data_IF_847954511192
#
_entry.id   IF_847954511192
#
_cell.length_a   1.000
_cell.length_b   1.000
_cell.length_c   1.000
_cell.angle_alpha   90.00
_cell.angle_beta   90.00
_cell.angle_gamma   90.00
#
_symmetry.space_group_name_H-M   'P 1'
#
loop_
_entity.id
_entity.type
_entity.pdbx_description
1 polymer ?
#
# COMPACT_ATOMS: atom_id res chain seq x y z
N UNK A 1 10.04 0.17 -18.89
CA UNK A 1 10.61 -0.10 -19.91
C UNK A 1 10.47 1.41 -21.13
N UNK A 2 12.21 1.30 -21.32
CA UNK A 2 11.89 2.31 -22.36
C UNK A 2 11.25 1.83 -23.48
N UNK A 3 10.59 2.25 -24.68
CA UNK A 3 10.10 2.27 -25.65
C UNK A 3 10.98 2.81 -26.61
N UNK A 4 10.67 2.05 -27.98
CA UNK A 4 11.61 2.81 -29.01
C UNK A 4 11.10 3.97 -29.55
N UNK A 5 11.90 4.76 -30.05
CA UNK A 5 11.93 6.04 -30.66
C UNK A 5 11.33 5.75 -32.53
N UNK A 6 10.73 5.85 -33.21
CA UNK A 6 10.28 6.11 -34.83
C UNK A 6 9.95 5.39 -35.47
N UNK A 7 8.66 5.44 -36.30
CA UNK A 7 8.71 6.64 -37.00
C UNK A 7 7.02 6.36 -37.95
N UNK A 8 6.84 7.31 -38.78
CA UNK A 8 5.54 7.96 -38.54
C UNK A 8 4.00 7.43 -39.44
N UNK A 9 3.20 8.19 -39.27
CA UNK A 9 1.85 8.22 -40.10
C UNK A 9 0.74 7.41 -39.65
N UNK A 10 -0.45 7.92 -39.39
CA UNK A 10 -1.51 7.56 -39.06
C UNK A 10 -2.69 8.72 -38.14
N UNK A 11 -2.69 9.94 -38.43
CA UNK A 11 -3.70 10.77 -38.05
C UNK A 11 -5.11 9.72 -37.94
N UNK A 12 -5.73 9.68 -36.68
CA UNK A 12 -6.97 10.39 -36.28
C UNK A 12 -7.80 9.77 -35.38
N UNK A 13 -7.67 10.28 -34.18
CA UNK A 13 -9.04 9.61 -33.32
C UNK A 13 -8.30 10.06 -32.11
N UNK A 14 -8.22 11.11 -30.98
CA UNK A 14 -7.94 11.36 -30.01
C UNK A 14 -9.07 12.75 -29.56
N UNK A 15 -10.18 12.30 -28.65
CA UNK A 15 -11.21 13.62 -28.44
C UNK A 15 -10.53 15.18 -27.95
N UNK A 16 -10.42 15.90 -28.60
CA UNK A 16 -10.41 17.49 -28.37
C UNK A 16 -10.34 17.69 -26.60
N UNK A 17 -9.46 17.83 -25.98
CA UNK A 17 -9.00 18.45 -24.73
C UNK A 17 -7.94 19.49 -24.78
N UNK A 18 -8.87 20.32 -25.35
CA UNK A 18 -8.52 21.72 -25.29
C UNK A 18 -9.27 22.51 -24.58
N UNK A 19 -9.09 22.85 -23.59
CA UNK A 19 -9.11 24.24 -22.68
C UNK A 19 -8.97 24.34 -20.75
N UNK A 20 -8.72 23.00 -20.30
CA UNK A 20 -8.46 22.62 -19.33
C UNK A 20 -7.26 22.11 -18.78
N UNK A 21 -6.20 22.14 -19.41
CA UNK A 21 -4.80 21.75 -20.17
C UNK A 21 -3.99 22.10 -19.46
N UNK A 22 -3.58 23.18 -19.42
CA UNK A 22 -2.09 23.72 -19.19
C UNK A 22 -2.03 23.21 -17.30
N UNK A 23 -2.68 24.01 -16.75
CA UNK A 23 -3.13 23.59 -15.33
C UNK A 23 -2.76 22.12 -15.18
N UNK A 24 -3.11 21.49 -15.68
CA UNK A 24 -3.60 19.72 -15.72
C UNK A 24 -2.30 18.84 -16.38
N UNK A 25 -1.83 19.83 -16.99
CA UNK A 25 -0.34 19.23 -17.77
C UNK A 25 0.64 19.32 -16.59
N UNK A 26 0.80 20.87 -16.56
CA UNK A 26 1.66 20.80 -15.33
C UNK A 26 1.54 20.09 -14.28
N UNK A 27 0.32 20.11 -13.62
CA UNK A 27 0.00 19.17 -12.63
C UNK A 27 0.26 17.61 -13.08
N UNK A 28 0.14 17.06 -14.33
CA UNK A 28 0.51 15.36 -14.27
C UNK A 28 2.28 15.39 -14.63
N UNK A 29 2.42 16.26 -15.45
CA UNK A 29 4.15 16.30 -15.79
C UNK A 29 4.72 16.68 -13.96
N UNK A 30 4.22 17.44 -13.06
CA UNK A 30 4.22 17.24 -11.31
C UNK A 30 4.12 16.01 -11.02
N UNK A 31 3.15 15.16 -11.27
CA UNK A 31 2.56 14.26 -10.70
C UNK A 31 4.22 12.99 -11.03
N UNK A 32 3.93 12.78 -12.33
CA UNK A 32 4.65 12.40 -13.18
C UNK A 32 6.19 12.35 -12.88
N UNK A 33 6.63 13.42 -12.48
CA UNK A 33 8.13 13.40 -11.74
C UNK A 33 8.42 13.13 -10.05
N UNK A 34 6.65 13.10 -9.33
CA UNK A 34 6.89 12.95 -8.22
C UNK A 34 6.79 11.14 -8.20
N UNK A 35 5.83 10.81 -9.13
CA UNK A 35 5.94 9.19 -9.35
C UNK A 35 7.23 8.36 -9.41
N UNK A 36 8.57 9.19 -10.73
CA UNK A 36 9.10 8.55 -11.07
C UNK A 36 10.34 8.72 -9.99
N UNK A 37 10.29 9.55 -9.08
CA UNK A 37 11.43 9.74 -7.78
C UNK A 37 11.41 8.73 -7.23
N UNK A 38 12.12 8.46 -6.60
CA UNK A 38 12.32 7.40 -5.37
C UNK A 38 11.30 7.72 -3.89
N UNK A 39 11.69 9.27 -3.64
CA UNK A 39 10.95 9.43 -2.32
C UNK A 39 9.34 9.49 -3.01
N UNK A 40 8.97 10.26 -3.65
CA UNK A 40 7.89 10.54 -4.33
C UNK A 40 7.03 8.97 -4.55
N UNK A 41 7.68 8.20 -4.80
CA UNK A 41 6.77 6.56 -5.04
C UNK A 41 6.64 6.11 -3.24
N UNK A 42 7.90 6.70 -2.54
CA UNK A 42 7.30 6.13 -1.22
C UNK A 42 6.42 6.62 -0.58
N UNK A 43 6.61 8.03 -0.95
CA UNK A 43 5.24 8.90 -0.12
C UNK A 43 3.79 8.33 -0.40
N UNK A 44 3.88 8.05 -2.17
CA UNK A 44 2.46 8.04 -2.50
C UNK A 44 2.04 6.38 -1.63
N UNK A 45 3.04 5.33 -1.93
CA UNK A 45 2.71 4.35 -1.90
C UNK A 45 2.51 4.19 -0.04
N UNK A 46 3.22 4.56 0.41
CA UNK A 46 2.75 4.96 2.11
C UNK A 46 1.69 5.42 1.77
N UNK A 47 1.12 6.93 1.53
CA UNK A 47 -0.02 7.20 2.08
C UNK A 47 -0.95 6.11 1.21
N UNK A 48 -1.14 5.43 0.11
CA UNK A 48 -2.43 4.76 -0.46
C UNK A 48 -1.98 3.49 0.79
N UNK A 49 -1.17 2.90 0.89
CA UNK A 49 -1.14 2.18 2.09
C UNK A 49 -1.51 2.52 3.55
N UNK A 50 -1.28 3.80 3.86
CA UNK A 50 -1.97 4.17 4.90
C UNK A 50 -3.47 4.51 5.06
N UNK A 51 -4.14 5.45 3.84
CA UNK A 51 -5.62 5.27 3.76
C UNK A 51 -6.45 3.47 3.89
N UNK A 52 -5.84 2.57 3.11
CA UNK A 52 -6.58 1.46 2.84
C UNK A 52 -6.44 0.33 3.89
N UNK A 53 -5.02 1.00 5.11
CA UNK A 53 -4.88 0.01 6.14
C UNK A 53 -6.23 1.13 6.70
N UNK A 54 -6.43 2.03 6.69
CA UNK A 54 -7.21 2.66 7.95
C UNK A 54 -8.38 2.11 7.95
N UNK A 55 -9.18 1.85 6.69
CA UNK A 55 -10.13 1.37 6.01
C UNK A 55 -10.34 -0.24 6.79
N UNK A 56 -9.65 -0.81 6.54
CA UNK A 56 -9.69 -1.91 6.90
C UNK A 56 -9.39 -1.90 8.17
N UNK A 57 -8.65 -1.65 9.23
CA UNK A 57 -8.63 -1.42 10.56
C UNK A 57 -9.75 -1.01 11.10
N UNK A 58 -10.88 0.10 9.94
CA UNK A 58 -11.66 0.45 10.57
C UNK A 58 -13.16 -0.48 10.74
N UNK A 59 -12.86 -1.24 9.81
CA UNK A 59 -13.54 -2.85 9.19
C UNK A 59 -13.71 -3.11 9.86
N UNK A 60 -12.93 -4.17 10.54
CA UNK A 60 -12.39 -5.07 11.20
C UNK A 60 -12.40 -4.27 12.86
N UNK A 61 -12.42 -3.35 13.28
CA UNK A 61 -12.46 -2.93 14.63
C UNK A 61 -14.35 -2.80 14.71
N UNK A 62 -14.84 -2.58 13.61
CA UNK A 62 -16.44 -2.72 13.71
C UNK A 62 -16.83 -3.98 14.00
N UNK A 63 -16.54 -5.05 13.15
CA UNK A 63 -16.46 -6.47 13.33
C UNK A 63 -16.57 -6.98 14.45
N UNK A 64 -15.30 -6.95 14.97
CA UNK A 64 -15.11 -6.95 16.36
C UNK A 64 -16.07 -6.04 17.70
N UNK A 65 -16.55 -5.47 17.57
CA UNK A 65 -17.83 -4.71 18.19
C UNK A 65 -18.86 -5.15 17.65
N UNK A 66 -19.61 -6.07 17.06
CA UNK A 66 -20.58 -7.32 17.22
C UNK A 66 -20.58 -8.18 17.54
N UNK A 67 -19.36 -8.59 18.43
CA UNK A 67 -19.25 -9.85 18.88
C UNK A 67 -19.71 -9.92 20.44
N UNK A 68 -19.87 -10.59 21.13
CA UNK A 68 -20.72 -10.68 22.36
C UNK A 68 -19.99 -10.43 23.32
N UNK A 69 -20.05 -9.86 24.48
CA UNK A 69 -19.59 -8.78 25.34
C UNK A 69 -19.15 -10.59 25.83
N UNK A 70 -19.33 -11.37 26.17
CA UNK A 70 -18.83 -12.74 26.64
C UNK A 70 -17.13 -13.33 26.38
N UNK A 71 -16.38 -12.64 25.28
CA UNK A 71 -14.88 -13.14 25.24
C UNK A 71 -14.19 -11.63 25.35
N UNK A 72 -14.73 -10.39 25.87
CA UNK A 72 -13.66 -9.57 26.40
C UNK A 72 -13.86 -8.60 27.19
N UNK A 73 -13.28 -8.83 28.84
CA UNK A 73 -13.11 -8.71 29.96
C UNK A 73 -13.63 -6.99 30.25
N UNK A 74 -12.43 -6.44 29.27
CA UNK A 74 -12.66 -5.12 29.20
C UNK A 74 -13.73 -4.36 28.39
N UNK A 75 -14.69 -5.27 27.98
CA UNK A 75 -15.81 -4.42 27.45
C UNK A 75 -17.26 -4.44 28.24
N UNK A 76 -16.93 -5.84 29.51
CA UNK A 76 -18.07 -5.67 30.28
C UNK A 76 -17.44 -4.30 31.31
N UNK A 77 -16.59 -3.73 32.10
CA UNK A 77 -16.40 -2.73 32.82
C UNK A 77 -16.76 -1.28 31.67
N UNK A 78 -16.91 -1.07 30.15
CA UNK A 78 -17.50 0.01 29.64
C UNK A 78 -18.89 0.17 29.65
N UNK A 79 -19.34 -1.23 30.11
CA UNK A 79 -21.08 -1.22 29.70
C UNK A 79 -21.90 -0.37 30.75
N UNK A 80 -21.13 -0.35 31.55
CA UNK A 80 -21.42 0.61 33.54
C UNK A 80 -21.61 1.67 33.40
N UNK A 81 -20.14 2.51 32.04
CA UNK A 81 -21.05 3.87 31.96
C UNK A 81 -21.59 4.70 31.72
N UNK A 82 -21.96 5.94 31.74
CA UNK A 82 -23.15 6.11 31.10
C UNK A 82 -22.85 6.46 29.73
N UNK A 83 -24.19 6.30 28.52
CA UNK A 83 -24.35 6.01 27.46
C UNK A 83 -23.03 7.10 26.71
N UNK A 84 -22.79 8.51 26.94
CA UNK A 84 -22.06 9.20 26.14
C UNK A 84 -20.10 8.91 26.35
N UNK A 85 -20.14 8.37 27.50
CA UNK A 85 -18.87 7.78 28.17
C UNK A 85 -18.29 6.23 27.31
N UNK A 86 -19.78 5.77 27.04
CA UNK A 86 -19.25 3.94 25.90
C UNK A 86 -18.84 4.58 24.50
N UNK A 87 -19.79 5.50 24.17
CA UNK A 87 -19.68 6.08 22.93
C UNK A 87 -18.15 6.89 22.59
N UNK A 88 -17.86 7.48 23.28
CA UNK A 88 -16.50 8.43 23.60
C UNK A 88 -15.47 6.88 23.45
N UNK A 89 -15.38 6.32 24.22
CA UNK A 89 -14.62 5.07 24.68
C UNK A 89 -14.25 4.31 23.62
N UNK A 90 -15.91 4.41 22.76
CA UNK A 90 -15.83 3.39 21.40
C UNK A 90 -14.88 3.80 20.17
N UNK A 91 -15.19 5.18 20.42
CA UNK A 91 -14.87 5.86 19.03
C UNK A 91 -13.21 6.00 19.42
N UNK A 92 -12.81 6.33 20.72
CA UNK A 92 -11.41 6.57 20.71
C UNK A 92 -10.83 4.95 20.73
N UNK A 93 -11.48 3.50 20.94
CA UNK A 93 -10.76 2.48 20.62
C UNK A 93 -10.64 2.26 18.74
N UNK A 94 -12.30 1.81 18.32
CA UNK A 94 -12.68 2.12 16.78
C UNK A 94 -11.00 2.63 16.15
N UNK A 95 -10.66 3.85 16.59
CA UNK A 95 -9.74 5.32 16.01
C UNK A 95 -8.45 4.56 16.20
N UNK A 96 -8.16 4.17 17.36
CA UNK A 96 -6.92 3.54 17.82
C UNK A 96 -6.34 2.15 16.94
N UNK A 97 -7.57 1.90 17.08
CA UNK A 97 -7.10 0.43 16.09
C UNK A 97 -7.22 0.40 14.60
N UNK A 98 -7.80 1.48 14.27
CA UNK A 98 -7.84 1.62 12.83
C UNK A 98 -6.64 2.59 12.58
N UNK A 99 -5.94 3.20 13.56
CA UNK A 99 -4.77 4.11 13.69
C UNK A 99 -3.90 3.07 13.06
N UNK A 100 -3.37 2.27 14.02
CA UNK A 100 -2.32 1.19 14.44
C UNK A 100 -2.55 0.60 13.08
N UNK A 101 -3.78 0.00 12.43
CA UNK A 101 -3.38 -0.81 10.78
C UNK A 101 -3.42 0.23 9.81
N UNK A 102 -3.56 1.22 9.88
CA UNK A 102 -2.78 2.25 9.09
C UNK A 102 -1.39 2.53 9.27
N UNK A 103 -1.11 2.95 10.09
CA UNK A 103 0.85 2.89 10.53
C UNK A 103 1.19 1.54 9.70
N UNK A 104 0.87 0.37 9.94
CA UNK A 104 1.23 -0.72 9.45
C UNK A 104 1.20 -1.29 8.04
N UNK A 105 0.16 -0.73 7.69
CA UNK A 105 0.03 -1.10 6.16
C UNK A 105 0.86 0.36 5.48
N UNK A 106 0.75 1.53 6.00
CA UNK A 106 1.59 2.85 5.29
C UNK A 106 3.28 2.41 5.78
N UNK A 107 3.54 1.67 6.94
CA UNK A 107 5.16 1.14 6.40
C UNK A 107 5.39 0.04 5.85
N UNK A 108 4.71 -0.75 5.88
CA UNK A 108 4.35 -1.52 4.71
C UNK A 108 4.80 -1.39 3.23
N UNK A 109 4.31 -0.46 3.15
CA UNK A 109 3.97 0.51 1.53
C UNK A 109 5.28 1.34 0.89
N UNK A 110 5.43 1.84 2.02
CA UNK A 110 6.60 2.95 2.09
C UNK A 110 7.99 2.08 1.88
N UNK A 111 7.82 0.90 2.65
CA UNK A 111 9.39 0.26 3.06
C UNK A 111 9.81 -0.75 1.07
N UNK A 112 8.31 -1.46 0.76
CA UNK A 112 8.25 -2.06 -0.29
C UNK A 112 8.90 -1.28 -1.41
N UNK A 113 8.00 0.18 -1.64
CA UNK A 113 8.02 0.78 -3.07
C UNK A 113 9.65 1.51 -2.60
N UNK A 114 9.91 2.41 -1.60
CA UNK A 114 11.35 2.54 -1.62
C UNK A 114 12.56 1.44 -1.68
N UNK A 115 11.83 0.47 -1.40
CA UNK A 115 13.08 -0.87 -1.67
C UNK A 115 13.50 -0.84 -2.84
N UNK A 116 12.23 -1.43 -3.75
CA UNK A 116 11.90 -1.68 -5.20
C UNK A 116 12.80 -0.82 -5.73
N UNK A 117 12.38 0.65 -5.82
CA UNK A 117 12.79 1.91 -6.45
C UNK A 117 14.39 2.00 -6.08
N UNK A 118 15.11 1.75 -5.27
CA UNK A 118 16.28 1.50 -4.65
C UNK A 118 17.03 0.61 -5.42
N UNK A 119 16.68 -0.87 -5.58
CA UNK A 119 16.73 -1.88 -6.54
C UNK A 119 17.10 -1.53 -7.34
N UNK A 120 16.28 -0.84 -8.16
CA UNK A 120 15.57 -0.58 -10.14
C UNK A 120 16.47 0.16 -9.98
N UNK A 121 16.80 1.05 -8.71
CA UNK A 121 18.01 2.81 -9.36
C UNK A 121 19.44 1.94 -9.51
N UNK A 122 19.90 1.10 -8.69
CA UNK A 122 21.15 0.48 -8.86
C UNK A 122 21.24 -1.01 -10.02
N UNK A 123 20.28 -1.43 -10.55
CA UNK A 123 20.16 -2.81 -11.32
C UNK A 123 19.85 -2.59 -12.52
N UNK A 124 19.18 -1.20 -12.62
CA UNK A 124 18.69 -0.49 -13.74
C UNK A 124 17.43 -1.08 -14.61
N UNK A 125 16.88 -2.64 -14.02
CA UNK A 125 16.43 -3.52 -14.97
C UNK A 125 15.39 -3.03 -14.05
N UNK A 126 13.91 -3.31 -14.40
CA UNK A 126 12.34 -3.94 -13.63
C UNK A 126 11.79 -4.98 -14.15
N UNK A 127 12.31 -5.84 -13.32
CA UNK A 127 11.85 -7.22 -13.41
C UNK A 127 11.59 -7.95 -12.66
N UNK A 128 10.74 -9.11 -12.42
CA UNK A 128 10.11 -10.39 -11.25
C UNK A 128 11.03 -9.99 -9.91
N UNK A 129 11.98 -10.17 -10.58
CA UNK A 129 13.43 -10.61 -8.96
C UNK A 129 13.79 -9.46 -8.15
N UNK A 130 13.18 -8.45 -8.73
CA UNK A 130 12.89 -6.89 -8.00
C UNK A 130 12.02 -6.79 -6.79
N UNK A 131 10.84 -7.33 -7.40
CA UNK A 131 9.96 -7.57 -6.74
C UNK A 131 9.88 -8.41 -5.79
N UNK A 132 10.54 -9.68 -5.75
CA UNK A 132 10.41 -10.76 -4.59
C UNK A 132 11.65 -10.34 -3.92
N UNK A 133 12.78 -9.86 -4.40
CA UNK A 133 13.78 -8.84 -3.45
C UNK A 133 13.38 -7.77 -2.46
N UNK A 134 12.58 -7.32 -2.99
CA UNK A 134 11.98 -6.10 -2.44
C UNK A 134 10.80 -6.22 -0.98
N UNK A 135 10.18 -7.27 -1.52
CA UNK A 135 9.32 -8.28 -0.66
C UNK A 135 9.93 -8.78 0.56
N UNK A 136 11.07 -9.77 0.26
CA UNK A 136 12.15 -10.42 1.11
C UNK A 136 12.50 -9.45 2.08
N UNK A 137 13.09 -8.18 1.41
CA UNK A 137 14.04 -7.01 2.53
C UNK A 137 12.64 -6.08 3.46
N UNK A 138 11.35 -6.58 2.86
CA UNK A 138 10.54 -5.57 3.45
C UNK A 138 9.78 -6.54 4.42
N UNK A 139 9.38 -8.08 4.12
CA UNK A 139 9.11 -8.66 4.94
C UNK A 139 10.07 -9.16 6.45
N UNK A 140 11.57 -9.20 5.70
CA UNK A 140 12.24 -9.43 6.70
C UNK A 140 12.89 -8.78 7.81
N UNK A 141 13.27 -6.96 7.14
CA UNK A 141 12.65 -5.82 8.24
C UNK A 141 12.02 -5.68 8.78
N UNK A 142 10.26 -5.80 8.71
CA UNK A 142 9.51 -5.90 9.20
C UNK A 142 9.00 -6.89 10.59
N UNK A 143 9.99 -8.29 10.26
CA UNK A 143 9.61 -9.05 11.04
C UNK A 143 11.09 -9.24 12.07
N UNK A 144 12.00 -8.53 11.69
CA UNK A 144 13.17 -8.84 12.29
C UNK A 144 13.06 -8.23 14.10
N UNK A 145 12.52 -7.63 14.23
CA UNK A 145 12.34 -6.97 15.60
C UNK A 145 11.27 -8.55 16.69
N UNK A 146 11.23 -9.56 15.99
CA UNK A 146 10.38 -11.11 16.52
C UNK A 146 11.20 -11.88 16.44
N UNK A 147 12.97 -11.63 15.78
CA UNK A 147 13.84 -12.52 15.80
C UNK A 147 14.11 -12.79 14.81
N UNK A 148 15.54 -13.43 14.84
CA UNK A 148 15.97 -14.09 12.81
C UNK A 148 14.82 -15.27 12.31
N UNK A 149 14.34 -16.19 13.18
CA UNK A 149 13.30 -16.97 12.35
C UNK A 149 12.30 -16.12 11.83
N UNK A 150 11.45 -15.26 12.67
CA UNK A 150 10.41 -14.71 11.95
C UNK A 150 10.97 -13.32 11.34
N UNK A 151 11.95 -13.11 10.82
CA UNK A 151 12.55 -12.59 9.79
C UNK A 151 12.97 -13.61 8.63
N UNK A 152 13.16 -14.16 8.63
CA UNK A 152 13.49 -15.26 7.47
C UNK A 152 12.17 -15.76 7.05
N UNK A 153 10.84 -16.23 7.93
CA UNK A 153 9.49 -16.12 7.61
C UNK A 153 8.69 -15.24 7.01
N UNK A 154 9.24 -13.75 7.29
CA UNK A 154 8.70 -12.50 6.79
C UNK A 154 9.41 -12.62 5.57
N UNK A 155 10.60 -12.20 5.35
CA UNK A 155 11.07 -12.57 4.05
C UNK A 155 10.59 -13.17 3.33
N UNK A 156 10.10 -14.83 3.37
CA UNK A 156 10.23 -16.00 2.59
C UNK A 156 8.67 -15.38 2.19
N UNK A 157 7.74 -14.68 2.88
CA UNK A 157 6.58 -15.21 2.50
C UNK A 157 5.87 -13.96 1.85
N UNK A 158 6.48 -12.88 1.98
CA UNK A 158 6.85 -11.49 1.71
C UNK A 158 7.43 -11.56 -0.13
N UNK A 159 8.25 -12.21 -0.58
CA UNK A 159 8.98 -12.63 -1.29
C UNK A 159 8.15 -13.21 -2.14
N UNK A 160 7.34 -14.59 -1.43
CA UNK A 160 6.10 -15.66 -2.35
C UNK A 160 5.17 -14.59 -2.49
N UNK A 161 4.40 -13.31 -1.78
CA UNK A 161 3.29 -12.76 -2.00
C UNK A 161 3.98 -12.16 -3.36
N UNK A 162 4.88 -11.42 -3.22
CA UNK A 162 5.33 -10.54 -4.35
C UNK A 162 5.35 -11.02 -6.06
N UNK A 163 5.98 -12.61 -5.48
CA UNK A 163 6.28 -13.15 -6.65
C UNK A 163 4.78 -13.13 -7.41
N UNK A 164 3.70 -13.52 -6.74
CA UNK A 164 2.37 -13.74 -7.16
C UNK A 164 1.87 -12.62 -7.50
N UNK A 165 2.08 -11.62 -7.12
CA UNK A 165 1.06 -10.08 -7.34
C UNK A 165 1.88 -9.84 -8.43
N UNK A 166 3.68 -9.70 -8.58
CA UNK A 166 3.79 -9.05 -10.11
C UNK A 166 3.70 -10.39 -11.19
N UNK A 167 3.44 -11.61 -10.88
CA UNK A 167 3.09 -12.53 -12.11
C UNK A 167 1.77 -12.56 -12.44
N UNK A 168 0.96 -12.28 -11.69
CA UNK A 168 -0.34 -12.32 -11.78
C UNK A 168 -0.53 -10.68 -12.94
N UNK A 169 0.21 -9.70 -12.48
CA UNK A 169 -0.25 -8.64 -12.99
C UNK A 169 0.70 -8.51 -14.50
N UNK A 170 1.80 -9.02 -14.79
CA UNK A 170 2.35 -9.56 -16.02
C UNK A 170 1.64 -10.57 -17.03
N UNK A 171 0.57 -11.25 -16.31
CA UNK A 171 -0.04 -12.10 -17.34
C UNK A 171 -0.63 -11.22 -18.43
N UNK A 172 -0.20 -11.56 -19.70
CA UNK A 172 -1.36 -11.11 -20.95
C UNK A 172 -3.36 -11.28 -20.64
N UNK A 173 -3.67 -9.99 -20.72
CA UNK A 173 -5.06 -10.89 -20.31
C UNK A 173 -5.38 -11.39 -21.86
N UNK A 174 -5.59 -13.12 -21.42
CA UNK A 174 -6.20 -13.55 -22.67
C UNK A 174 -7.45 -13.21 -22.42
N UNK A 175 -8.40 -12.57 -24.01
CA UNK A 175 -9.77 -11.91 -24.62
C UNK A 175 -10.01 -10.71 -24.46
N UNK A 176 -9.31 -10.03 -25.97
CA UNK A 176 -10.44 -9.37 -26.38
C UNK A 176 -9.51 -8.83 -27.54
#
# INVERSE_FOLDING_TARGET
>A
MNGPLSNPGGINGHPNMGVADEQTMAAVKAMSAVMESCPGKTAVSGVMGFALGGAFGLFMASMSYDTPLSTNPTAATIQSLPLRQQIKQGFKDLGTRSLSSAKNFGKVGAIFSGTECCIEGFRAKNDLANGVMAGCITGGVLAAPAGPQAALVGCAGFAAFSAAIDSYMRRPSDGD
#
